data_IF_285925315462
#
_entry.id   IF_285925315462
#
_cell.length_a   1.000
_cell.length_b   1.000
_cell.length_c   1.000
_cell.angle_alpha   90.00
_cell.angle_beta   90.00
_cell.angle_gamma   90.00
#
_symmetry.space_group_name_H-M   'P 1'
#
loop_
_entity.id
_entity.type
_entity.pdbx_description
1 polymer ?
#
# COMPACT_ATOMS: atom_id res chain seq x y z
N UNK A 1 3.37 -50.84 17.49
CA UNK A 1 2.01 -51.18 16.14
C UNK A 1 2.04 -49.76 17.49
N UNK A 2 2.33 -48.57 16.47
CA UNK A 2 2.59 -47.82 15.53
C UNK A 2 1.53 -47.11 15.36
N UNK A 3 1.11 -46.14 15.52
CA UNK A 3 0.47 -45.11 14.56
C UNK A 3 1.06 -43.45 15.08
N UNK A 4 1.82 -42.89 15.20
CA UNK A 4 2.13 -41.64 15.32
C UNK A 4 1.13 -41.19 14.16
N UNK A 5 0.61 -39.98 14.53
CA UNK A 5 -0.39 -39.04 13.89
C UNK A 5 0.90 -38.06 14.22
N UNK A 6 1.26 -37.95 12.79
CA UNK A 6 2.42 -36.75 11.92
C UNK A 6 1.59 -35.50 12.47
N UNK A 7 2.15 -34.59 13.27
CA UNK A 7 1.05 -33.35 12.37
C UNK A 7 2.10 -32.83 11.74
N UNK A 8 1.14 -32.91 10.37
CA UNK A 8 1.81 -32.03 9.46
C UNK A 8 2.17 -30.48 9.63
N UNK A 9 3.09 -30.39 9.53
CA UNK A 9 3.81 -28.69 9.52
C UNK A 9 3.13 -27.66 8.61
N UNK A 10 2.81 -27.11 8.94
CA UNK A 10 1.92 -25.90 8.41
C UNK A 10 2.99 -25.24 7.55
N UNK A 11 3.05 -24.60 6.12
CA UNK A 11 4.09 -24.24 5.37
C UNK A 11 4.15 -22.90 5.88
N UNK A 12 5.34 -22.50 6.85
CA UNK A 12 6.08 -21.17 7.21
C UNK A 12 5.18 -20.24 6.24
N UNK A 13 4.36 -19.29 7.37
CA UNK A 13 3.94 -17.90 6.47
C UNK A 13 5.35 -17.33 6.94
N UNK A 14 5.34 -16.80 5.64
CA UNK A 14 6.64 -15.83 5.59
C UNK A 14 6.23 -14.53 6.18
N UNK A 15 6.62 -13.99 7.06
CA UNK A 15 6.16 -12.88 7.96
C UNK A 15 6.87 -11.64 6.86
N UNK A 16 5.82 -10.67 7.40
CA UNK A 16 6.49 -9.34 6.28
C UNK A 16 7.58 -8.86 6.23
N UNK A 17 8.11 -8.94 8.26
CA UNK A 17 9.09 -8.21 8.41
C UNK A 17 10.25 -9.26 7.63
N UNK A 18 10.02 -10.55 7.24
CA UNK A 18 11.54 -11.39 6.69
C UNK A 18 11.29 -11.26 4.73
N UNK A 19 9.90 -10.92 4.56
CA UNK A 19 9.37 -10.46 3.25
C UNK A 19 10.39 -9.33 2.65
N UNK A 20 10.20 -8.34 3.73
CA UNK A 20 11.32 -6.83 3.76
C UNK A 20 12.30 -7.37 3.56
N UNK A 21 13.32 -8.42 4.04
CA UNK A 21 14.33 -8.70 4.42
C UNK A 21 15.25 -9.47 2.83
N UNK A 22 14.16 -10.31 2.54
CA UNK A 22 14.36 -11.46 1.34
C UNK A 22 14.13 -10.33 0.02
N UNK A 23 13.33 -9.22 0.16
CA UNK A 23 13.40 -8.03 -1.32
C UNK A 23 14.70 -7.45 -1.10
N UNK A 24 15.00 -6.93 -0.05
CA UNK A 24 16.56 -6.07 0.08
C UNK A 24 17.35 -6.92 -0.12
N UNK A 25 17.47 -8.31 0.32
CA UNK A 25 18.72 -9.44 -0.23
C UNK A 25 18.56 -9.44 -1.89
N UNK A 26 17.28 -9.87 -2.52
CA UNK A 26 17.03 -9.77 -3.62
C UNK A 26 17.58 -8.40 -4.68
N UNK A 27 17.13 -7.28 -3.92
CA UNK A 27 18.06 -5.86 -4.22
C UNK A 27 19.78 -6.20 -4.75
N UNK A 28 19.86 -6.44 -3.55
CA UNK A 28 21.06 -6.21 -3.55
C UNK A 28 21.71 -7.77 -4.56
N UNK A 29 21.39 -8.56 -4.28
CA UNK A 29 21.65 -9.89 -5.54
C UNK A 29 21.78 -9.20 -6.94
N UNK A 30 20.26 -8.33 -7.43
CA UNK A 30 20.25 -7.59 -8.84
C UNK A 30 21.67 -6.97 -9.15
N UNK A 31 21.59 -6.02 -8.13
CA UNK A 31 22.92 -5.37 -8.07
C UNK A 31 24.37 -5.99 -8.33
N UNK A 32 24.22 -6.96 -7.53
CA UNK A 32 25.80 -7.39 -7.91
C UNK A 32 26.27 -8.09 -9.36
N UNK A 33 27.70 -8.26 -9.02
CA UNK A 33 28.25 -8.46 -10.67
C UNK A 33 28.06 -9.14 -10.92
N UNK A 34 27.71 -10.77 -10.18
CA UNK A 34 27.41 -12.08 -10.88
C UNK A 34 25.93 -11.28 -12.03
N UNK A 35 24.74 -10.83 -11.53
CA UNK A 35 23.75 -10.53 -11.83
C UNK A 35 23.58 -9.01 -12.74
N UNK A 36 24.27 -8.06 -12.54
CA UNK A 36 23.99 -6.84 -13.14
C UNK A 36 23.99 -6.86 -14.60
N UNK A 37 25.01 -7.89 -15.35
CA UNK A 37 25.13 -7.78 -16.51
C UNK A 37 24.09 -8.72 -17.61
N UNK A 38 23.24 -9.12 -16.53
CA UNK A 38 22.01 -10.17 -17.23
C UNK A 38 20.31 -9.83 -17.17
N UNK A 39 19.85 -9.13 -17.90
CA UNK A 39 18.81 -8.64 -17.43
C UNK A 39 17.21 -9.77 -17.36
N UNK A 40 17.52 -10.26 -18.22
CA UNK A 40 17.08 -11.92 -18.15
C UNK A 40 17.05 -12.79 -17.03
N UNK A 41 18.14 -13.16 -16.51
CA UNK A 41 18.68 -13.35 -15.05
C UNK A 41 17.82 -12.28 -14.18
N UNK A 42 17.93 -11.29 -14.15
CA UNK A 42 17.19 -10.56 -12.88
C UNK A 42 15.49 -10.43 -13.36
N UNK A 43 15.41 -10.78 -14.32
CA UNK A 43 13.63 -10.68 -14.50
C UNK A 43 13.45 -12.32 -13.80
N UNK A 44 13.97 -13.49 -14.45
CA UNK A 44 13.71 -14.43 -14.11
C UNK A 44 13.72 -14.66 -12.80
N UNK A 45 14.75 -14.38 -11.79
CA UNK A 45 15.10 -14.52 -10.24
C UNK A 45 14.08 -13.46 -9.25
N UNK A 46 13.63 -12.28 -10.13
CA UNK A 46 12.49 -11.33 -9.56
C UNK A 46 10.89 -12.41 -9.19
N UNK A 47 10.98 -12.99 -10.65
CA UNK A 47 9.66 -13.34 -10.96
C UNK A 47 9.48 -13.97 -10.02
N UNK A 48 10.59 -15.44 -9.72
CA UNK A 48 10.27 -16.39 -8.84
C UNK A 48 10.20 -15.94 -7.75
N UNK A 49 11.41 -14.96 -7.12
CA UNK A 49 11.57 -14.86 -5.72
C UNK A 49 9.79 -13.97 -5.34
N UNK A 50 9.15 -13.20 -6.15
CA UNK A 50 8.35 -12.97 -5.49
C UNK A 50 6.84 -13.61 -5.31
N UNK A 51 6.86 -14.28 -6.79
CA UNK A 51 5.73 -15.19 -6.62
C UNK A 51 6.16 -16.55 -5.61
N UNK A 52 7.24 -17.02 -5.00
CA UNK A 52 7.48 -17.85 -3.92
C UNK A 52 7.17 -17.19 -2.31
N UNK A 53 7.18 -15.63 -2.36
CA UNK A 53 7.20 -14.76 -1.33
C UNK A 53 5.11 -14.58 -1.33
N UNK A 54 4.69 -14.60 -2.47
CA UNK A 54 3.09 -14.54 -2.23
C UNK A 54 2.78 -15.89 -2.29
N UNK A 55 3.04 -16.69 -2.05
CA UNK A 55 2.59 -18.66 -2.41
C UNK A 55 2.05 -18.96 -2.98
N UNK A 56 2.02 -17.96 -4.09
CA UNK A 56 1.42 -18.51 -5.73
C UNK A 56 2.19 -19.26 -6.33
N UNK A 57 2.04 -20.46 -6.24
CA UNK A 57 2.95 -21.88 -6.49
C UNK A 57 2.84 -22.33 -7.71
N UNK A 58 1.26 -22.48 -7.64
CA UNK A 58 0.52 -21.90 -9.62
C UNK A 58 1.33 -21.29 -10.78
N UNK A 59 1.81 -20.32 -10.20
CA UNK A 59 2.51 -19.51 -11.35
C UNK A 59 3.77 -19.91 -11.36
N UNK A 60 4.53 -20.70 -10.11
CA UNK A 60 5.92 -21.25 -11.02
C UNK A 60 6.18 -22.55 -11.30
N UNK A 61 5.19 -23.03 -12.21
CA UNK A 61 5.03 -23.74 -13.10
C UNK A 61 5.58 -23.36 -14.36
N UNK A 62 6.54 -24.41 -14.89
CA UNK A 62 7.46 -24.52 -15.97
C UNK A 62 6.55 -23.85 -16.98
N UNK A 63 5.63 -23.96 -17.82
CA UNK A 63 4.76 -23.10 -18.50
C UNK A 63 4.24 -22.16 -18.67
N UNK A 64 3.92 -21.70 -17.16
CA UNK A 64 3.90 -20.46 -16.99
C UNK A 64 4.41 -18.94 -16.92
N UNK A 65 5.71 -20.23 -16.24
CA UNK A 65 6.94 -19.18 -16.53
C UNK A 65 7.82 -18.77 -17.80
N UNK A 66 7.10 -19.95 -19.01
CA UNK A 66 7.57 -19.53 -20.24
C UNK A 66 6.79 -18.47 -20.74
N UNK A 67 5.64 -18.61 -20.47
CA UNK A 67 4.99 -17.41 -21.09
C UNK A 67 4.73 -16.09 -20.30
N UNK A 68 5.07 -15.81 -19.43
CA UNK A 68 4.59 -14.84 -18.44
C UNK A 68 6.26 -13.47 -18.20
N UNK A 69 7.34 -14.76 -18.50
CA UNK A 69 8.80 -14.51 -17.98
C UNK A 69 9.34 -14.37 -19.81
N UNK A 70 8.91 -15.05 -20.69
CA UNK A 70 9.98 -15.71 -21.74
C UNK A 70 9.15 -15.20 -23.18
N UNK A 71 8.03 -15.26 -22.83
CA UNK A 71 7.12 -14.81 -24.23
C UNK A 71 7.05 -15.85 -25.01
N UNK A 72 6.74 -16.80 -24.56
CA UNK A 72 6.53 -18.35 -25.23
C UNK A 72 4.79 -18.10 -25.24
N UNK A 73 3.99 -18.60 -25.97
CA UNK A 73 2.87 -18.96 -26.51
C UNK A 73 2.25 -20.21 -25.54
N UNK A 74 1.27 -19.82 -25.25
CA UNK A 74 0.55 -20.58 -24.65
C UNK A 74 0.65 -22.78 -24.46
N UNK A 75 0.74 -22.66 -25.87
CA UNK A 75 0.33 -23.96 -26.33
C UNK A 75 2.08 -24.68 -26.85
N UNK A 76 3.04 -23.91 -26.27
CA UNK A 76 4.48 -24.20 -26.31
C UNK A 76 4.73 -25.21 -25.64
N UNK A 77 5.53 -26.26 -26.18
CA UNK A 77 6.06 -27.64 -25.15
C UNK A 77 7.36 -27.77 -24.09
N UNK A 78 7.17 -27.51 -23.27
CA UNK A 78 8.19 -27.72 -22.40
C UNK A 78 9.17 -28.38 -22.55
N UNK A 79 8.69 -29.77 -23.16
CA UNK A 79 9.76 -30.68 -23.59
C UNK A 79 10.86 -30.21 -24.56
N UNK A 80 10.35 -29.87 -25.74
CA UNK A 80 11.08 -29.41 -26.60
C UNK A 80 11.93 -28.09 -26.73
N UNK A 81 11.21 -26.67 -25.66
CA UNK A 81 11.91 -25.54 -25.20
C UNK A 81 12.21 -25.88 -23.97
N UNK A 82 13.53 -25.83 -23.51
CA UNK A 82 14.47 -25.62 -22.30
C UNK A 82 14.63 -24.60 -22.02
N UNK A 83 13.98 -23.31 -22.69
CA UNK A 83 14.61 -22.02 -22.17
C UNK A 83 14.23 -21.33 -20.33
N UNK A 84 13.35 -22.16 -20.01
CA UNK A 84 12.72 -22.04 -18.49
C UNK A 84 13.82 -22.69 -17.97
N UNK A 85 14.55 -23.87 -17.88
CA UNK A 85 15.23 -24.95 -17.45
C UNK A 85 16.88 -24.48 -17.74
N UNK A 86 17.21 -23.67 -18.79
CA UNK A 86 18.35 -23.33 -19.12
C UNK A 86 18.32 -21.87 -18.52
N UNK A 87 17.67 -21.19 -18.09
CA UNK A 87 17.76 -20.35 -17.61
C UNK A 87 17.68 -19.84 -16.15
N UNK A 88 16.51 -21.10 -15.91
CA UNK A 88 16.90 -21.51 -13.50
C UNK A 88 18.42 -22.32 -13.39
N UNK A 89 19.19 -22.82 -14.67
CA UNK A 89 20.44 -23.37 -14.13
C UNK A 89 21.08 -22.09 -14.14
N UNK A 90 21.33 -21.21 -14.91
CA UNK A 90 22.09 -20.06 -15.18
C UNK A 90 22.05 -19.41 -13.63
N UNK A 91 20.87 -18.60 -13.02
CA UNK A 91 20.66 -18.05 -12.17
C UNK A 91 20.86 -19.15 -10.99
N UNK A 92 21.09 -20.16 -10.71
CA UNK A 92 21.57 -20.69 -9.41
C UNK A 92 22.91 -21.13 -9.62
N UNK A 93 23.99 -20.77 -10.66
CA UNK A 93 25.00 -20.70 -11.09
C UNK A 93 25.91 -19.17 -10.38
N UNK A 94 24.84 -18.55 -10.92
CA UNK A 94 25.20 -16.82 -10.71
C UNK A 94 24.50 -16.43 -8.79
N UNK A 95 23.79 -17.28 -8.27
CA UNK A 95 23.63 -17.18 -6.89
C UNK A 95 24.46 -18.17 -6.18
N UNK A 96 25.13 -19.06 -6.43
CA UNK A 96 26.58 -19.93 -5.98
C UNK A 96 27.62 -19.07 -5.92
N UNK A 97 27.45 -18.30 -7.39
CA UNK A 97 29.03 -17.18 -7.52
C UNK A 97 29.14 -15.74 -6.48
N UNK A 98 27.32 -15.82 -6.05
CA UNK A 98 27.18 -14.59 -5.27
C UNK A 98 27.38 -14.43 -3.86
N UNK A 99 27.00 -15.97 -3.48
CA UNK A 99 27.20 -16.33 -2.40
C UNK A 99 28.92 -16.60 -1.99
N UNK A 100 29.80 -16.98 -2.65
CA UNK A 100 31.07 -17.97 -2.64
C UNK A 100 31.77 -17.58 -1.99
N UNK A 101 31.65 -15.88 -1.49
CA UNK A 101 32.44 -15.59 -0.66
C UNK A 101 31.59 -14.18 0.68
N UNK A 102 30.26 -14.81 0.35
CA UNK A 102 29.42 -14.26 1.22
C UNK A 102 29.04 -15.06 2.31
N UNK A 103 29.46 -15.60 3.55
CA UNK A 103 28.66 -16.14 4.24
C UNK A 103 28.08 -15.65 5.30
N UNK A 104 28.37 -13.87 5.24
CA UNK A 104 27.47 -12.89 6.24
C UNK A 104 26.38 -12.53 5.90
N UNK A 105 25.44 -12.91 4.98
CA UNK A 105 24.34 -12.44 4.20
C UNK A 105 23.54 -12.87 5.59
N UNK A 106 22.27 -12.25 5.91
CA UNK A 106 21.23 -12.12 6.84
C UNK A 106 20.66 -13.32 6.38
N UNK A 107 20.68 -13.28 5.05
CA UNK A 107 19.31 -14.24 4.15
C UNK A 107 19.96 -14.49 3.13
N UNK A 108 19.94 -15.77 3.21
CA UNK A 108 20.07 -16.81 1.77
C UNK A 108 19.08 -16.69 1.10
N UNK A 109 18.76 -16.64 -0.65
CA UNK A 109 17.92 -16.73 -1.54
C UNK A 109 18.66 -18.48 -2.55
N UNK A 110 17.57 -19.55 -2.27
CA UNK A 110 18.38 -20.91 -2.88
C UNK A 110 16.98 -20.78 -3.85
N UNK A 111 17.33 -21.44 -5.21
CA UNK A 111 16.33 -22.37 -6.22
C UNK A 111 16.74 -23.43 -5.95
N UNK A 112 16.29 -24.51 -5.44
CA UNK A 112 16.52 -26.00 -5.48
C UNK A 112 16.65 -26.55 -6.64
N UNK A 113 17.44 -27.32 -7.52
CA UNK A 113 17.18 -28.66 -8.26
C UNK A 113 15.79 -28.91 -8.72
N UNK A 114 15.07 -28.73 -10.01
CA UNK A 114 13.34 -29.51 -9.83
C UNK A 114 12.73 -28.54 -9.71
N UNK A 115 12.97 -27.68 -8.76
CA UNK A 115 11.83 -26.72 -8.07
C UNK A 115 12.61 -25.52 -9.04
N UNK A 116 11.17 -24.55 -9.72
CA UNK A 116 11.57 -23.11 -9.85
C UNK A 116 10.84 -22.20 -8.78
N UNK A 117 10.49 -22.95 -7.31
CA UNK A 117 10.25 -22.08 -6.23
C UNK A 117 11.55 -21.51 -5.05
N UNK A 118 11.87 -20.53 -4.68
CA UNK A 118 12.74 -20.24 -4.08
C UNK A 118 12.95 -20.42 -2.78
N UNK A 119 13.60 -20.55 -2.17
CA UNK A 119 13.86 -20.98 -0.75
C UNK A 119 14.43 -19.92 0.18
N UNK A 120 14.30 -19.42 1.08
CA UNK A 120 14.89 -18.43 1.99
C UNK A 120 15.72 -19.12 3.50
N UNK A 121 16.60 -19.03 3.31
CA UNK A 121 17.57 -19.67 4.59
C UNK A 121 18.17 -18.04 5.43
N UNK A 122 18.16 -18.46 6.88
CA UNK A 122 18.14 -17.25 7.73
C UNK A 122 19.74 -17.31 8.72
N UNK A 123 20.20 -17.08 8.98
CA UNK A 123 21.54 -16.87 9.49
C UNK A 123 20.64 -16.32 11.04
N UNK A 124 20.79 -17.52 12.36
CA UNK A 124 20.82 -17.37 13.25
C UNK A 124 22.07 -16.66 13.86
N UNK A 125 21.91 -15.72 14.44
CA UNK A 125 23.09 -15.27 15.13
C UNK A 125 23.47 -16.25 16.29
N UNK A 126 24.79 -17.11 15.77
CA UNK A 126 25.32 -17.77 16.70
C UNK A 126 26.20 -17.00 16.92
N UNK A 127 26.24 -16.11 18.27
CA UNK A 127 26.90 -16.25 19.73
C UNK A 127 27.86 -17.08 19.68
N UNK A 128 29.36 -17.52 18.94
CA UNK A 128 30.22 -17.94 19.36
C UNK A 128 30.48 -17.38 21.01
N UNK A 129 30.53 -18.93 21.83
CA UNK A 129 31.27 -19.23 23.15
C UNK A 129 32.61 -19.96 22.80
N UNK A 130 33.75 -19.66 23.67
CA UNK A 130 34.99 -20.02 22.94
C UNK A 130 35.46 -21.87 22.91
N UNK A 131 36.01 -22.13 22.21
CA UNK A 131 36.19 -23.59 22.44
C UNK A 131 37.61 -23.60 23.55
N UNK A 132 36.47 -24.11 24.57
CA UNK A 132 37.15 -25.03 25.91
C UNK A 132 37.05 -26.14 26.01
N UNK A 133 38.21 -26.96 25.95
CA UNK A 133 38.53 -28.30 26.00
C UNK A 133 37.27 -29.28 26.98
N UNK A 134 36.75 -30.33 26.55
CA UNK A 134 36.19 -30.98 27.66
C UNK A 134 37.00 -31.57 28.71
N UNK A 135 36.48 -31.77 30.24
CA UNK A 135 36.52 -32.82 30.66
C UNK A 135 35.46 -33.19 31.99
N UNK A 136 34.97 -34.71 31.79
CA UNK A 136 33.69 -35.09 32.19
C UNK A 136 33.32 -34.73 34.21
N UNK A 137 32.26 -34.59 34.07
CA UNK A 137 31.56 -35.36 35.08
C UNK A 137 30.38 -34.92 35.87
N UNK A 138 29.40 -35.99 35.67
CA UNK A 138 28.44 -35.72 37.94
C UNK A 138 27.14 -34.36 37.19
N UNK A 139 26.02 -34.90 37.14
CA UNK A 139 24.83 -33.72 36.91
C UNK A 139 24.48 -33.77 38.61
N UNK A 140 24.39 -32.04 38.89
CA UNK A 140 23.57 -31.37 39.81
C UNK A 140 22.65 -30.93 39.63
N UNK A 141 21.88 -30.91 40.65
CA UNK A 141 20.41 -30.52 40.94
C UNK A 141 20.30 -28.70 40.28
N UNK A 142 21.13 -28.00 40.56
CA UNK A 142 21.68 -26.82 39.96
C UNK A 142 21.31 -26.66 38.30
N UNK A 143 20.91 -27.45 37.84
CA UNK A 143 19.95 -27.41 36.28
C UNK A 143 18.96 -26.83 36.45
N UNK A 144 18.23 -27.58 37.28
CA UNK A 144 16.68 -27.15 37.24
C UNK A 144 16.18 -25.45 37.49
N UNK A 145 17.33 -25.17 38.32
CA UNK A 145 17.15 -23.59 38.71
C UNK A 145 17.38 -22.70 37.44
N UNK A 146 18.60 -22.86 36.33
CA UNK A 146 18.87 -22.59 35.63
C UNK A 146 18.12 -23.17 34.31
N UNK A 147 17.47 -23.84 33.85
CA UNK A 147 16.26 -24.16 33.31
C UNK A 147 14.73 -23.20 33.72
N UNK A 148 14.50 -22.91 34.85
CA UNK A 148 13.23 -22.25 35.15
C UNK A 148 14.01 -20.82 34.74
N UNK A 149 14.95 -20.27 34.83
CA UNK A 149 14.70 -18.70 34.70
C UNK A 149 15.18 -18.62 32.79
N UNK A 150 15.49 -20.09 32.39
CA UNK A 150 15.66 -20.17 31.04
C UNK A 150 14.58 -19.57 30.20
N UNK A 151 13.60 -20.91 30.82
CA UNK A 151 12.00 -20.50 30.66
C UNK A 151 10.90 -18.89 30.74
N UNK A 152 11.68 -18.68 31.58
CA UNK A 152 10.90 -17.22 32.06
C UNK A 152 11.50 -16.53 31.33
N UNK A 153 12.45 -16.35 30.30
CA UNK A 153 13.39 -15.71 29.78
C UNK A 153 12.52 -15.50 28.32
N UNK A 154 12.79 -17.17 28.01
CA UNK A 154 12.05 -17.35 26.69
C UNK A 154 10.57 -16.77 27.00
N UNK A 155 9.78 -16.98 28.23
CA UNK A 155 8.28 -16.21 27.88
C UNK A 155 8.52 -15.26 27.75
N UNK A 156 9.36 -14.35 28.34
CA UNK A 156 9.75 -13.12 28.87
C UNK A 156 10.22 -12.14 27.38
N UNK A 157 11.07 -13.09 26.18
CA UNK A 157 11.22 -12.54 24.95
C UNK A 157 9.68 -12.71 23.87
N UNK A 158 8.75 -13.98 24.23
CA UNK A 158 7.92 -14.29 23.28
C UNK A 158 6.71 -13.00 23.70
N UNK A 159 6.73 -13.27 24.63
CA UNK A 159 5.57 -12.19 25.37
C UNK A 159 6.14 -10.44 25.00
N UNK A 160 7.40 -10.33 24.78
CA UNK A 160 7.56 -8.92 24.07
C UNK A 160 7.37 -8.73 22.61
N UNK A 161 7.86 -10.58 21.64
CA UNK A 161 7.47 -10.60 20.28
C UNK A 161 5.96 -10.26 20.44
N UNK A 162 4.99 -11.01 21.42
CA UNK A 162 3.81 -10.72 21.30
C UNK A 162 3.08 -9.86 21.94
N UNK A 163 4.03 -8.58 21.78
CA UNK A 163 3.35 -7.04 22.71
C UNK A 163 2.92 -6.63 20.98
N UNK A 164 1.78 -6.76 20.45
CA UNK A 164 1.32 -6.66 19.33
C UNK A 164 1.38 -5.02 19.31
N UNK A 165 2.59 -4.24 18.50
CA UNK A 165 2.62 -3.20 17.63
C UNK A 165 1.01 -2.23 18.17
N UNK A 166 1.07 -1.33 18.53
CA UNK A 166 -0.15 -1.03 19.06
C UNK A 166 -0.40 -0.17 17.55
N UNK A 167 -1.61 -0.17 16.70
CA UNK A 167 -1.51 -0.09 15.58
C UNK A 167 -1.59 1.45 15.09
N UNK A 168 -0.39 1.36 14.20
CA UNK A 168 -0.55 3.22 13.88
C UNK A 168 -1.57 3.98 13.54
N UNK A 169 -2.04 5.46 14.01
CA UNK A 169 -2.99 5.94 13.46
C UNK A 169 -3.53 5.77 12.60
N UNK A 170 -2.86 5.93 11.18
CA UNK A 170 -3.12 5.43 9.94
C UNK A 170 -3.95 4.11 9.82
N UNK A 171 -3.43 3.15 10.65
CA UNK A 171 -4.08 1.99 10.49
C UNK A 171 -5.40 1.66 10.91
N UNK A 172 -5.26 2.82 12.13
CA UNK A 172 -6.45 3.07 12.89
C UNK A 172 -7.52 3.63 12.12
N UNK A 173 -6.92 4.79 11.44
CA UNK A 173 -8.23 5.52 10.28
C UNK A 173 -8.70 4.51 9.56
N UNK A 174 -7.73 3.34 8.84
CA UNK A 174 -7.83 2.50 7.65
C UNK A 174 -8.67 1.16 8.14
N UNK A 175 -8.46 1.02 9.29
CA UNK A 175 -9.08 -0.29 9.66
C UNK A 175 -10.02 -0.97 9.51
N UNK A 176 -11.50 -0.27 9.20
CA UNK A 176 -12.33 -0.66 8.89
C UNK A 176 -12.33 -0.89 7.44
N UNK A 177 -11.75 0.03 6.37
CA UNK A 177 -11.70 -0.66 4.82
C UNK A 177 -10.85 -1.48 4.76
N UNK A 178 -9.52 -1.57 5.50
CA UNK A 178 -8.49 -2.68 5.67
C UNK A 178 -9.34 -3.57 5.74
N UNK A 179 -10.47 -4.26 7.18
CA UNK A 179 -10.84 -5.23 7.59
C UNK A 179 -11.60 -5.59 6.48
N UNK A 180 -12.68 -5.19 5.15
CA UNK A 180 -13.21 -5.58 4.83
C UNK A 180 -12.96 -6.85 3.70
N UNK A 181 -13.10 -7.61 3.39
CA UNK A 181 -13.15 -8.81 2.27
C UNK A 181 -13.20 -7.67 0.78
N UNK A 182 -13.84 -6.42 0.93
CA UNK A 182 -14.28 -6.32 -0.40
C UNK A 182 -12.79 -5.17 -0.67
N UNK A 183 -12.61 -4.86 -2.29
CA UNK A 183 -12.14 -4.31 -2.35
C UNK A 183 -12.20 -2.89 -2.60
N UNK A 184 -11.49 -1.94 -2.14
CA UNK A 184 -11.85 -0.55 -1.66
C UNK A 184 -12.12 0.16 -3.48
N UNK A 185 -13.25 0.81 -3.54
CA UNK A 185 -13.58 1.48 -4.74
C UNK A 185 -13.02 2.87 -4.60
N UNK A 186 -11.77 3.27 -6.19
CA UNK A 186 -11.10 4.37 -5.34
C UNK A 186 -12.00 5.38 -6.90
N UNK A 187 -12.76 6.40 -6.85
CA UNK A 187 -13.53 6.90 -7.86
C UNK A 187 -12.72 8.69 -8.26
N UNK A 188 -12.28 8.89 -8.87
CA UNK A 188 -11.53 9.79 -9.57
C UNK A 188 -12.90 10.60 -10.86
N UNK A 189 -13.41 11.89 -10.36
CA UNK A 189 -14.25 12.45 -11.54
C UNK A 189 -13.47 13.17 -12.70
N UNK A 190 -14.30 12.77 -13.76
CA UNK A 190 -13.37 14.00 -15.22
C UNK A 190 -13.74 15.19 -14.84
N UNK A 191 -13.50 16.40 -15.26
CA UNK A 191 -13.50 17.49 -15.40
C UNK A 191 -14.22 17.85 -16.82
N UNK A 192 -15.07 18.98 -16.71
CA UNK A 192 -15.62 19.04 -18.23
C UNK A 192 -14.61 20.56 -18.67
N UNK A 193 -14.04 20.43 -20.06
CA UNK A 193 -13.53 21.17 -20.63
C UNK A 193 -13.93 21.75 -21.86
N UNK A 194 -13.84 22.97 -22.21
CA UNK A 194 -14.92 23.54 -22.88
C UNK A 194 -13.38 24.06 -24.06
N UNK A 195 -13.93 23.56 -25.56
CA UNK A 195 -13.52 23.54 -26.85
C UNK A 195 -13.92 24.45 -27.68
N UNK A 196 -13.25 25.15 -28.58
CA UNK A 196 -13.87 26.25 -29.58
C UNK A 196 -14.40 24.88 -30.44
N UNK A 197 -15.36 25.29 -31.12
CA UNK A 197 -16.26 24.05 -32.27
C UNK A 197 -15.67 24.42 -33.33
N UNK A 198 -14.76 25.37 -33.85
CA UNK A 198 -14.06 25.84 -34.82
C UNK A 198 -13.10 26.80 -34.58
N UNK A 199 -12.04 26.41 -35.12
CA UNK A 199 -10.70 27.27 -35.50
C UNK A 199 -10.67 28.78 -35.87
N UNK A 200 -11.87 28.94 -36.75
CA UNK A 200 -12.32 30.19 -37.24
C UNK A 200 -13.85 31.01 -36.86
N UNK A 201 -14.17 30.56 -35.75
CA UNK A 201 -15.00 30.78 -34.99
C UNK A 201 -14.79 30.72 -33.50
N UNK A 202 -13.78 31.87 -33.46
CA UNK A 202 -13.00 31.85 -32.05
C UNK A 202 -14.61 32.80 -31.04
N UNK A 203 -15.52 33.25 -31.60
CA UNK A 203 -16.43 34.23 -30.74
C UNK A 203 -17.06 33.92 -30.14
N UNK A 204 -18.03 32.82 -30.60
CA UNK A 204 -19.73 32.39 -29.72
C UNK A 204 -19.96 30.82 -29.43
N UNK A 205 -19.04 29.58 -29.70
CA UNK A 205 -19.38 28.51 -29.90
C UNK A 205 -18.59 27.21 -29.17
N UNK A 206 -18.47 27.17 -27.90
CA UNK A 206 -18.21 26.26 -26.86
C UNK A 206 -18.53 25.17 -26.86
N UNK A 207 -17.95 23.92 -27.17
CA UNK A 207 -18.24 22.84 -26.87
C UNK A 207 -17.84 22.06 -25.58
N UNK A 208 -18.67 21.70 -24.63
CA UNK A 208 -18.42 20.73 -23.81
C UNK A 208 -17.51 19.42 -24.08
N UNK A 209 -16.38 19.21 -23.66
CA UNK A 209 -15.70 17.98 -23.33
C UNK A 209 -15.80 17.25 -22.42
N UNK A 210 -16.23 16.62 -22.37
CA UNK A 210 -16.44 15.65 -20.87
C UNK A 210 -15.94 14.20 -21.04
N UNK A 211 -15.68 13.80 -19.68
CA UNK A 211 -15.23 12.12 -19.86
C UNK A 211 -13.55 12.42 -20.02
N UNK A 212 -12.64 13.23 -20.70
CA UNK A 212 -11.03 12.75 -21.31
C UNK A 212 -10.26 13.64 -20.75
N UNK A 213 -10.90 14.31 -19.44
CA UNK A 213 -9.74 15.00 -18.66
C UNK A 213 -9.79 14.93 -17.46
N UNK A 214 -9.07 14.74 -16.53
CA UNK A 214 -9.01 14.76 -14.82
C UNK A 214 -8.08 15.58 -14.21
N UNK A 215 -8.21 16.51 -13.25
CA UNK A 215 -7.60 17.54 -12.58
C UNK A 215 -5.86 16.84 -11.73
N UNK A 216 -5.05 17.37 -11.97
CA UNK A 216 -3.79 16.90 -11.71
C UNK A 216 -3.81 16.03 -10.07
N UNK A 217 -4.74 17.12 -9.62
CA UNK A 217 -4.53 16.52 -8.01
C UNK A 217 -5.63 15.93 -7.81
N UNK A 218 -6.41 15.55 -8.90
CA UNK A 218 -7.35 14.24 -8.35
C UNK A 218 -6.52 13.02 -9.15
N UNK A 219 -5.60 12.84 -9.83
CA UNK A 219 -4.77 11.62 -10.26
C UNK A 219 -3.51 11.62 -9.66
N UNK A 220 -3.19 12.78 -8.52
CA UNK A 220 -2.11 12.38 -7.51
C UNK A 220 -2.20 11.72 -6.49
N UNK A 221 -3.65 12.24 -6.07
CA UNK A 221 -4.61 11.24 -4.92
C UNK A 221 -4.45 10.45 -5.26
N UNK A 222 -5.40 9.71 -6.33
CA UNK A 222 -5.54 8.75 -7.10
C UNK A 222 -4.09 7.37 -6.63
N UNK A 223 -3.10 7.88 -7.29
CA UNK A 223 -2.08 7.39 -7.26
C UNK A 223 -1.33 6.85 -5.70
N UNK A 224 -1.13 8.57 -5.02
CA UNK A 224 -0.62 8.06 -3.35
C UNK A 224 -1.60 7.33 -2.71
N UNK A 225 -3.08 7.22 -2.88
CA UNK A 225 -3.68 6.39 -2.44
C UNK A 225 -3.81 4.55 -3.30
N UNK A 226 -3.64 4.56 -4.19
CA UNK A 226 -3.77 3.15 -4.65
C UNK A 226 -2.51 2.60 -4.22
N UNK A 227 -1.44 3.45 -4.37
CA UNK A 227 -0.10 2.95 -3.58
C UNK A 227 -0.12 2.32 -1.73
N UNK A 228 -0.96 3.03 -0.93
CA UNK A 228 -1.04 2.88 -0.03
C UNK A 228 -1.65 2.00 0.35
N UNK A 229 -2.68 1.42 -0.80
CA UNK A 229 -3.75 -0.06 -0.47
C UNK A 229 -2.93 -0.96 -1.08
N UNK A 230 -1.80 -0.97 -1.92
CA UNK A 230 -0.79 -1.93 -2.49
C UNK A 230 0.17 -2.02 -1.37
N UNK A 231 0.77 -1.16 -0.82
CA UNK A 231 1.95 -1.40 0.23
C UNK A 231 0.88 -2.36 1.66
N UNK A 232 -0.56 -1.94 2.12
CA UNK A 232 -1.33 -3.02 2.67
C UNK A 232 -2.14 -3.76 2.39
N UNK A 233 -1.49 -4.43 1.20
CA UNK A 233 -2.07 -6.12 0.95
C UNK A 233 -3.56 -5.76 0.54
N UNK A 234 -4.10 -4.32 0.36
CA UNK A 234 -5.49 -4.44 0.15
C UNK A 234 -5.75 -3.90 -1.56
N UNK A 235 -6.92 -5.07 -2.15
CA UNK A 235 -7.66 -4.66 -3.29
C UNK A 235 -7.97 -3.71 -3.48
N UNK A 236 -7.70 -3.13 -4.81
CA UNK A 236 -8.77 -1.78 -4.87
C UNK A 236 -9.24 -2.02 -6.51
N UNK A 237 -9.92 -1.41 -6.82
CA UNK A 237 -10.67 -0.90 -7.85
C UNK A 237 -10.62 0.79 -8.62
N UNK A 238 -9.85 0.83 -9.52
CA UNK A 238 -10.08 2.47 -10.05
C UNK A 238 -11.77 2.55 -10.99
N UNK A 239 -12.05 3.78 -10.52
CA UNK A 239 -13.19 3.90 -11.65
C UNK A 239 -13.24 5.52 -11.80
N UNK A 240 -13.60 5.64 -12.94
CA UNK A 240 -13.59 7.59 -13.55
C UNK A 240 -14.80 7.48 -14.54
N UNK A 241 -15.21 9.07 -14.81
CA UNK A 241 -15.74 9.74 -15.18
C UNK A 241 -17.60 8.89 -14.97
N UNK A 242 -18.26 8.48 -15.85
CA UNK A 242 -19.53 7.87 -15.84
C UNK A 242 -19.61 6.62 -14.55
N UNK A 243 -18.35 6.29 -14.64
CA UNK A 243 -18.65 4.25 -14.42
C UNK A 243 -18.50 4.27 -13.03
N UNK A 244 -19.53 5.08 -12.00
CA UNK A 244 -19.63 4.57 -10.63
C UNK A 244 -21.50 4.88 -10.39
N UNK A 245 -22.09 3.84 -9.57
CA UNK A 245 -23.48 4.22 -9.48
C UNK A 245 -23.57 4.27 -7.81
N UNK A 246 -24.71 4.18 -7.54
CA UNK A 246 -25.43 4.32 -6.16
C UNK A 246 -25.02 2.89 -5.68
N UNK A 247 -24.89 1.92 -6.45
CA UNK A 247 -25.00 0.48 -5.52
C UNK A 247 -23.47 0.07 -5.33
N UNK A 248 -22.72 1.31 -5.98
CA UNK A 248 -21.27 0.53 -5.89
C UNK A 248 -20.96 1.30 -4.40
N UNK A 249 -21.32 2.62 -4.35
CA UNK A 249 -21.11 3.55 -3.06
C UNK A 249 -21.69 2.24 -1.84
N UNK A 250 -23.32 1.97 -1.97
CA UNK A 250 -23.62 1.55 -1.14
C UNK A 250 -22.86 -0.65 -0.67
N UNK A 251 -22.66 -1.26 -1.88
CA UNK A 251 -21.34 -2.16 -1.58
C UNK A 251 -20.50 -2.31 -1.00
N UNK A 252 -19.27 -1.88 -1.67
CA UNK A 252 -18.18 -1.63 -0.80
C UNK A 252 -17.64 -0.10 -0.67
N UNK A 253 -16.35 -0.40 -0.02
CA UNK A 253 -15.91 0.92 0.91
C UNK A 253 -15.52 1.41 -0.12
N UNK A 254 -15.60 2.79 -0.09
CA UNK A 254 -15.24 4.21 -1.42
C UNK A 254 -14.64 4.88 -0.96
N UNK A 255 -14.06 5.37 -1.86
CA UNK A 255 -13.21 6.88 -1.77
C UNK A 255 -13.32 7.18 -2.80
N UNK A 256 -14.02 8.60 -2.63
CA UNK A 256 -14.44 9.88 -3.77
C UNK A 256 -13.41 10.77 -3.68
N UNK A 257 -12.75 11.30 -4.99
CA UNK A 257 -11.41 12.10 -5.05
C UNK A 257 -12.12 13.37 -5.62
N UNK A 258 -11.55 14.50 -5.60
CA UNK A 258 -12.52 15.71 -5.98
C UNK A 258 -13.46 16.53 -5.59
N UNK A 259 -13.35 17.43 -5.91
CA UNK A 259 -15.16 18.44 -5.05
C UNK A 259 -16.55 18.90 -6.41
N UNK A 260 -15.52 20.04 -6.85
CA UNK A 260 -16.41 20.63 -7.75
C UNK A 260 -16.40 20.04 -9.20
N UNK A 261 -15.77 19.09 -9.59
CA UNK A 261 -15.85 18.35 -10.81
C UNK A 261 -16.54 16.60 -10.20
N UNK A 262 -16.80 16.71 -9.47
CA UNK A 262 -17.45 15.43 -8.90
C UNK A 262 -18.50 15.48 -7.89
N UNK A 263 -19.39 15.30 -8.29
CA UNK A 263 -20.92 15.68 -8.10
C UNK A 263 -21.22 14.46 -6.71
N UNK A 264 -20.80 13.72 -7.76
CA UNK A 264 -21.39 12.47 -5.78
C UNK A 264 -20.47 12.65 -4.78
N UNK A 265 -19.65 13.63 -4.53
CA UNK A 265 -18.59 14.35 -3.43
C UNK A 265 -19.32 14.81 -3.07
N UNK A 266 -20.29 15.99 -3.73
CA UNK A 266 -20.75 17.16 -3.18
C UNK A 266 -22.31 16.56 -3.13
N UNK A 267 -22.63 15.61 -3.65
CA UNK A 267 -24.13 15.11 -3.44
C UNK A 267 -23.96 14.02 -1.92
N UNK A 268 -23.22 13.11 -1.63
CA UNK A 268 -23.09 12.60 -0.62
C UNK A 268 -22.55 12.79 0.93
N UNK A 269 -21.85 14.24 0.50
CA UNK A 269 -21.35 15.19 1.46
C UNK A 269 -22.06 16.49 1.91
N UNK A 270 -23.01 16.79 1.33
CA UNK A 270 -23.72 18.15 1.38
C UNK A 270 -24.57 18.30 2.67
N UNK A 271 -25.24 17.12 3.38
CA UNK A 271 -25.38 17.16 4.59
C UNK A 271 -24.72 17.22 6.20
N UNK A 272 -23.14 16.96 5.42
CA UNK A 272 -22.05 17.54 6.71
C UNK A 272 -21.66 18.88 6.96
N UNK A 273 -21.11 19.01 8.27
CA UNK A 273 -20.61 20.36 8.85
C UNK A 273 -19.99 20.56 8.07
N UNK A 274 -18.65 20.83 7.38
CA UNK A 274 -18.32 21.34 6.12
C UNK A 274 -18.35 20.78 4.63
N UNK A 275 -18.99 22.24 4.00
CA UNK A 275 -19.54 21.26 2.83
C UNK A 275 -18.69 22.64 2.05
N UNK A 276 -18.77 21.70 0.69
CA UNK A 276 -18.50 22.57 -0.97
C UNK A 276 -19.76 23.52 -1.21
N UNK A 277 -19.44 24.99 -1.27
CA UNK A 277 -20.90 25.55 -1.38
C UNK A 277 -20.74 26.11 -2.83
N UNK A 278 -20.82 27.37 -2.88
CA UNK A 278 -20.94 27.58 -4.44
C UNK A 278 -19.14 28.06 -4.41
N UNK A 279 -19.27 27.36 -5.86
CA UNK A 279 -17.14 27.53 -5.69
C UNK A 279 -16.92 28.82 -5.91
N UNK A 280 -15.09 29.47 -5.18
CA UNK A 280 -14.44 28.36 -4.87
C UNK A 280 -14.57 28.39 -3.30
N UNK A 281 -16.08 28.22 -2.72
CA UNK A 281 -15.88 27.84 -1.70
C UNK A 281 -16.36 26.81 -0.26
N UNK A 282 -15.86 26.12 0.64
CA UNK A 282 -15.92 25.42 1.99
C UNK A 282 -17.24 26.32 2.96
N UNK A 283 -18.17 25.67 3.60
CA UNK A 283 -18.58 26.38 4.60
C UNK A 283 -19.05 25.61 5.56
N UNK A 284 -18.19 26.15 6.92
CA UNK A 284 -18.49 25.51 7.70
C UNK A 284 -19.84 26.16 8.36
N UNK A 285 -20.87 25.04 8.42
CA UNK A 285 -22.20 25.43 8.79
C UNK A 285 -22.68 25.17 10.52
N UNK A 286 -21.50 25.04 10.85
CA UNK A 286 -21.51 25.69 12.49
C UNK A 286 -21.78 26.96 12.88
N UNK A 287 -20.83 28.03 12.24
CA UNK A 287 -20.46 28.99 12.18
C UNK A 287 -20.63 29.99 11.42
N UNK A 288 -21.13 29.57 10.03
CA UNK A 288 -21.21 29.87 8.91
C UNK A 288 -20.05 30.27 8.57
N UNK A 289 -18.43 30.17 8.83
CA UNK A 289 -17.86 30.32 8.38
C UNK A 289 -17.40 30.24 6.89
N UNK A 290 -16.82 31.20 6.07
CA UNK A 290 -16.19 30.83 4.85
C UNK A 290 -14.76 30.21 4.05
N UNK A 291 -14.65 29.86 4.34
CA UNK A 291 -12.82 28.76 3.39
C UNK A 291 -13.00 29.43 2.47
N UNK A 292 -11.94 30.17 2.10
CA UNK A 292 -12.23 30.55 0.14
C UNK A 292 -10.23 30.55 -0.20
N UNK A 293 -9.99 30.19 -1.36
CA UNK A 293 -8.47 30.01 -1.34
C UNK A 293 -8.01 31.78 -2.02
N UNK A 294 -6.86 31.85 -1.48
CA UNK A 294 -5.99 33.31 -1.57
C UNK A 294 -5.83 33.37 -2.82
N UNK A 295 -6.07 34.96 -3.40
CA UNK A 295 -5.54 35.16 -4.74
C UNK A 295 -5.33 33.99 -5.83
N UNK A 296 -7.04 33.51 -5.69
CA UNK A 296 -7.33 32.45 -6.51
C UNK A 296 -7.49 32.97 -8.13
N UNK A 297 -6.90 33.09 -8.97
CA UNK A 297 -6.60 33.67 -10.19
C UNK A 297 -7.71 33.12 -11.46
N UNK A 298 -8.14 33.61 -12.43
CA UNK A 298 -8.97 32.92 -13.54
C UNK A 298 -8.27 31.94 -13.82
N UNK A 299 -7.48 31.11 -14.20
CA UNK A 299 -6.67 30.61 -14.52
C UNK A 299 -6.63 29.29 -13.80
N UNK A 300 -7.04 29.17 -12.27
CA UNK A 300 -7.29 28.35 -11.38
C UNK A 300 -5.71 28.60 -10.45
N UNK A 301 -4.73 29.23 -10.37
CA UNK A 301 -4.08 29.52 -9.78
C UNK A 301 -4.10 29.92 -8.32
N UNK A 302 -3.77 29.44 -7.63
CA UNK A 302 -3.84 30.32 -5.82
C UNK A 302 -2.58 29.80 -5.07
N UNK A 303 -2.29 30.66 -3.95
CA UNK A 303 -1.30 30.77 -3.42
C UNK A 303 -1.80 29.96 -2.01
N UNK A 304 -3.10 29.52 -2.14
CA UNK A 304 -3.93 28.61 -0.73
C UNK A 304 -4.60 28.38 -1.58
N UNK A 305 -4.73 27.00 -0.70
CA UNK A 305 -6.29 25.84 -1.25
C UNK A 305 -6.20 25.47 0.33
N UNK A 306 -8.16 25.01 0.50
CA UNK A 306 -8.65 24.03 1.13
C UNK A 306 -9.42 22.94 0.78
N UNK A 307 -9.39 22.05 1.84
CA UNK A 307 -10.20 20.71 1.31
C UNK A 307 -10.74 20.36 2.83
N UNK A 308 -11.28 19.27 2.15
CA UNK A 308 -12.11 18.48 3.08
C UNK A 308 -11.49 17.11 3.05
N UNK A 309 -11.09 16.35 3.66
CA UNK A 309 -11.46 14.71 4.13
C UNK A 309 -12.55 14.48 4.72
N UNK A 310 -12.98 13.93 4.49
CA UNK A 310 -14.77 13.04 5.25
C UNK A 310 -14.31 11.93 5.46
N UNK A 311 -14.87 10.85 6.95
CA UNK A 311 -15.02 9.80 6.97
C UNK A 311 -15.99 9.48 7.50
N UNK A 312 -17.03 8.67 6.27
CA UNK A 312 -18.76 8.51 7.26
C UNK A 312 -18.53 6.71 6.97
N UNK A 313 -19.44 6.47 8.08
CA UNK A 313 -20.12 4.85 8.14
C UNK A 313 -21.05 5.14 7.57
N UNK A 314 -21.90 4.28 6.64
CA UNK A 314 -23.06 4.30 6.05
C UNK A 314 -23.78 3.67 7.81
N UNK A 315 -24.73 4.07 7.60
CA UNK A 315 -25.93 3.60 9.16
C UNK A 315 -26.54 2.25 8.61
N UNK A 316 -26.61 2.14 7.79
CA UNK A 316 -27.55 0.67 7.10
C UNK A 316 -26.62 -0.22 6.60
N UNK A 317 -25.67 -0.31 6.44
CA UNK A 317 -25.15 -0.81 5.22
C UNK A 317 -23.42 -1.55 5.97
N UNK A 318 -23.44 -0.69 7.35
CA UNK A 318 -22.17 -0.71 7.40
C UNK A 318 -20.64 -0.01 6.99
N UNK A 319 -20.42 0.17 5.77
CA UNK A 319 -19.91 0.68 4.81
C UNK A 319 -19.11 2.01 4.32
N UNK A 320 -18.02 1.75 4.38
CA UNK A 320 -17.39 3.13 4.51
C UNK A 320 -16.95 4.21 3.28
N UNK A 321 -17.26 5.60 3.84
CA UNK A 321 -17.41 6.18 2.62
C UNK A 321 -16.18 7.38 2.94
N UNK A 322 -15.27 7.57 2.34
CA UNK A 322 -14.36 8.45 2.54
C UNK A 322 -14.42 9.79 1.24
N UNK A 323 -14.22 10.96 1.79
CA UNK A 323 -14.15 11.77 0.62
C UNK A 323 -13.01 12.73 0.43
N UNK A 324 -12.03 12.63 -0.30
CA UNK A 324 -10.73 13.35 -0.34
C UNK A 324 -11.22 14.78 -1.49
N UNK A 325 -11.09 15.87 -1.09
CA UNK A 325 -11.83 16.70 -1.74
C UNK A 325 -10.78 18.16 -1.63
N UNK A 326 -10.32 19.05 -2.64
CA UNK A 326 -10.00 20.32 -2.12
C UNK A 326 -10.92 21.56 -3.01
N UNK A 327 -10.94 22.41 -2.73
CA UNK A 327 -11.76 23.86 -3.87
C UNK A 327 -10.77 23.87 -5.29
N UNK A 328 -9.56 23.83 -5.70
CA UNK A 328 -8.86 23.36 -6.93
C UNK A 328 -8.16 21.73 -6.45
N UNK A 329 -7.30 21.79 -7.18
CA UNK A 329 -6.30 21.10 -7.68
C UNK A 329 -5.25 20.72 -6.71
N UNK A 330 -5.09 21.79 -6.09
CA UNK A 330 -3.88 21.76 -5.34
C UNK A 330 -4.53 21.04 -3.83
N UNK A 331 -5.49 21.26 -3.01
CA UNK A 331 -6.17 21.28 -1.98
C UNK A 331 -6.19 19.54 -2.67
N UNK A 332 -7.39 19.44 -3.13
CA UNK A 332 -7.32 17.85 -3.42
C UNK A 332 -5.89 16.68 -3.51
N UNK A 333 -4.55 17.33 -3.96
CA UNK A 333 -3.52 16.51 -3.55
C UNK A 333 -3.61 16.77 -2.51
N UNK A 334 -3.31 17.96 -1.42
CA UNK A 334 -3.05 17.53 -0.39
C UNK A 334 -4.00 16.50 0.95
N UNK A 335 -5.56 16.85 0.37
CA UNK A 335 -6.47 15.52 0.68
C UNK A 335 -5.40 14.42 0.75
N UNK A 336 -4.93 13.91 -0.34
CA UNK A 336 -4.49 13.00 -1.02
C UNK A 336 -3.18 12.41 0.21
N UNK A 337 -2.52 13.27 0.04
CA UNK A 337 -1.09 13.20 1.02
C UNK A 337 -1.34 13.08 2.65
N UNK A 338 -2.67 14.00 2.68
CA UNK A 338 -3.11 13.92 4.19
C UNK A 338 -3.38 12.58 4.58
N UNK A 339 -4.12 11.37 4.03
CA UNK A 339 -4.80 10.65 3.81
C UNK A 339 -3.76 9.40 3.89
N UNK A 340 -2.51 9.61 3.50
CA UNK A 340 -1.61 8.78 3.19
C UNK A 340 -0.23 8.86 4.23
N UNK A 341 -0.51 10.21 4.96
CA UNK A 341 0.64 10.36 5.95
C UNK A 341 0.37 10.28 7.11
N UNK A 342 1.46 9.31 7.37
CA UNK A 342 1.17 8.81 9.37
C UNK A 342 1.32 10.59 10.06
N UNK A 343 2.90 11.07 9.73
CA UNK A 343 2.64 12.01 10.66
C UNK A 343 1.03 12.71 10.78
N UNK A 344 0.46 13.25 9.57
CA UNK A 344 -0.82 14.08 9.63
C UNK A 344 -2.05 13.20 10.04
N UNK A 345 -1.82 12.07 9.95
CA UNK A 345 -3.23 11.68 11.00
C UNK A 345 -2.53 10.84 12.56
N UNK A 346 -1.28 10.71 12.47
CA UNK A 346 -1.20 11.25 13.94
C UNK A 346 -1.24 12.20 14.80
N UNK A 347 -1.06 13.71 13.93
CA UNK A 347 -1.59 15.02 14.34
C UNK A 347 -2.96 15.04 14.13
N UNK A 348 -3.72 14.38 13.55
CA UNK A 348 -5.27 14.73 13.79
C UNK A 348 -5.92 13.76 15.08
N UNK A 349 -5.20 12.32 15.61
CA UNK A 349 -5.21 11.14 16.43
C UNK A 349 -4.87 11.92 17.84
N UNK A 350 -3.93 12.85 17.85
CA UNK A 350 -3.11 13.41 19.05
C UNK A 350 -4.76 14.65 19.45
N UNK A 351 -5.55 15.33 18.69
CA UNK A 351 -6.50 16.05 19.66
C UNK A 351 -8.24 15.15 19.19
N UNK A 352 -8.01 13.68 18.66
CA UNK A 352 -9.09 13.21 18.98
C UNK A 352 -9.92 12.54 19.83
N UNK A 353 -11.33 12.17 20.20
CA UNK A 353 -11.64 10.97 21.09
C UNK A 353 -10.99 10.28 21.33
N UNK A 354 -10.91 8.95 22.22
CA UNK A 354 -10.33 7.96 22.11
C UNK A 354 -11.25 7.02 21.66
N UNK A 355 -12.13 7.06 21.06
CA UNK A 355 -13.12 5.99 20.33
C UNK A 355 -13.22 6.53 18.86
N UNK A 356 -12.00 7.51 18.42
CA UNK A 356 -12.29 8.31 17.34
C UNK A 356 -11.85 7.06 15.84
N UNK A 357 -11.40 6.23 16.23
CA UNK A 357 -11.36 4.95 14.63
C UNK A 357 -12.72 4.66 14.40
N UNK A 358 -13.53 4.56 15.44
CA UNK A 358 -15.18 4.20 15.20
C UNK A 358 -15.82 5.35 14.81
N UNK A 359 -15.65 6.58 14.90
CA UNK A 359 -16.09 7.41 14.72
C UNK A 359 -16.35 7.95 13.19
N UNK A 360 -17.61 8.65 12.78
CA UNK A 360 -17.30 9.43 11.59
C UNK A 360 -16.86 11.02 12.34
N UNK A 361 -15.89 11.33 11.00
CA UNK A 361 -15.43 12.31 11.01
C UNK A 361 -15.25 13.33 9.40
N UNK A 362 -15.14 14.59 10.18
CA UNK A 362 -14.53 15.52 8.83
C UNK A 362 -13.21 16.65 9.58
N UNK A 363 -12.36 16.70 8.63
CA UNK A 363 -11.34 17.12 8.89
C UNK A 363 -11.11 18.81 7.94
N UNK A 364 -11.34 19.81 8.18
CA UNK A 364 -11.07 20.65 6.75
C UNK A 364 -9.03 21.31 6.89
N UNK A 365 -9.12 21.23 5.87
CA UNK A 365 -7.30 21.33 5.65
C UNK A 365 -7.00 22.17 5.27
N UNK A 366 -5.76 23.23 5.42
CA UNK A 366 -5.39 24.23 4.46
C UNK A 366 -3.75 23.57 3.98
N UNK A 367 -3.42 24.31 2.63
CA UNK A 367 -2.40 24.35 2.32
C UNK A 367 -1.67 25.40 1.17
N UNK A 368 0.11 25.45 1.52
CA UNK A 368 0.04 26.61 1.15
C UNK A 368 0.68 26.33 -0.24
N UNK A 369 0.70 27.02 -1.16
CA UNK A 369 0.99 26.57 -2.57
C UNK A 369 2.11 27.60 -3.10
N UNK A 370 3.39 27.30 -3.82
CA UNK A 370 4.20 27.76 -3.54
C UNK A 370 5.06 27.12 -5.49
N UNK A 371 4.94 27.55 -6.16
CA UNK A 371 5.38 27.49 -7.53
C UNK A 371 4.58 26.20 -8.49
N UNK A 372 3.13 26.47 -8.03
CA UNK A 372 2.16 25.39 -8.37
C UNK A 372 2.30 23.88 -7.60
N UNK A 373 3.16 24.16 -6.46
CA UNK A 373 2.80 22.95 -5.68
C UNK A 373 2.20 23.04 -4.75
N UNK A 374 1.59 22.22 -4.13
CA UNK A 374 0.97 22.52 -2.67
C UNK A 374 1.80 21.84 -1.80
N UNK A 375 1.95 22.58 -0.47
CA UNK A 375 3.11 22.54 0.40
C UNK A 375 2.93 21.39 1.32
N UNK A 376 2.67 20.72 2.48
CA UNK A 376 2.03 19.77 3.17
C UNK A 376 0.80 20.26 4.16
N UNK A 377 -0.30 19.68 4.20
CA UNK A 377 -1.13 20.24 4.61
C UNK A 377 -1.65 20.55 6.37
N UNK A 378 -2.35 21.56 6.21
CA UNK A 378 -2.38 21.42 7.91
C UNK A 378 -3.94 21.35 8.36
N UNK A 379 -4.33 20.97 9.43
CA UNK A 379 -5.46 20.82 9.80
C UNK A 379 -6.08 22.33 10.61
N UNK A 380 -6.84 22.94 9.94
CA UNK A 380 -7.82 23.99 10.41
C UNK A 380 -8.40 23.76 11.42
N UNK A 381 -9.76 22.33 11.01
CA UNK A 381 -10.55 22.79 12.27
C UNK A 381 -10.85 20.78 12.50
N UNK A 382 -11.35 19.92 13.47
CA UNK A 382 -11.69 18.68 12.86
C UNK A 382 -13.10 18.70 13.50
N UNK A 383 -14.02 17.78 13.15
CA UNK A 383 -15.57 17.00 13.51
C UNK A 383 -15.04 15.62 13.41
N UNK A 384 -15.54 15.21 14.72
CA UNK A 384 -16.15 14.03 15.24
C UNK A 384 -17.77 13.75 15.40
N UNK A 385 -18.36 12.55 15.25
CA UNK A 385 -19.59 12.33 15.18
C UNK A 385 -19.51 10.59 15.37
#
# INVERSE_FOLDING_TARGET
MDSRLATEANPAVISHADAVRIREALGDILQSPPFRSSRQCQVFLTYVVEHSLAGENDLLRERVIGTEVFGRTPHYETGEDPVVRVRAAEVRKRLAQYYQNRADCPVRIDIPPGSYRAVFQWKSGQLAAPTGEKPGSRRSPWNWIILGLAAAAIIGIAARGLRSHAPSALDQFWASALASPKPILIYNATTTVYHAASAADVEHEFIPVRGQYTCIGDAYASVVLSSLFSRKGKLYQMRYGADLTFGDLRYQPSILIGAFNNEWTLQTTNELRFVFDTHPTIRDRLDNQLYTPADLKPDGRTTEDYAIVSRVFDSKTGELLIAAAGITQYGTRAAGEFLTSIPSITALAANAPRDWPKKNLQVLLRTKVVGDTPGPPSIVKTYFW
#
